data_IF_089783397432
#
_entry.id   IF_089783397432
#
_cell.length_a   1.000
_cell.length_b   1.000
_cell.length_c   1.000
_cell.angle_alpha   90.00
_cell.angle_beta   90.00
_cell.angle_gamma   90.00
#
_symmetry.space_group_name_H-M   'P 1'
#
loop_
_entity.id
_entity.type
_entity.pdbx_description
1 polymer ?
#
# COMPACT_ATOMS: atom_id res chain seq x y z
N UNK A 1 -6.48 -19.88 -0.35
CA UNK A 1 -6.37 -19.49 0.82
C UNK A 1 -5.09 -17.74 0.50
N UNK A 2 -5.97 -17.24 0.95
CA UNK A 2 -5.42 -15.61 0.75
C UNK A 2 -4.23 -15.41 1.53
N UNK A 3 -2.97 -14.43 1.48
CA UNK A 3 -1.60 -14.65 2.21
C UNK A 3 -2.09 -13.28 3.53
N UNK A 4 -3.31 -12.53 2.85
CA UNK A 4 -3.56 -11.03 3.71
C UNK A 4 -5.23 -11.04 3.71
N UNK A 5 -5.95 -11.02 5.37
CA UNK A 5 -7.24 -10.58 5.61
C UNK A 5 -7.14 -9.55 6.21
N UNK A 6 -7.70 -8.71 5.24
CA UNK A 6 -7.87 -7.22 5.86
C UNK A 6 -9.06 -7.70 7.24
N UNK A 7 -8.36 -6.67 8.24
CA UNK A 7 -9.16 -6.34 9.54
C UNK A 7 -9.54 -5.24 9.84
N UNK A 8 -10.38 -4.88 10.82
CA UNK A 8 -11.16 -3.58 10.88
C UNK A 8 -10.44 -2.79 11.43
N UNK A 9 -9.43 -3.45 12.66
CA UNK A 9 -8.54 -3.07 12.95
C UNK A 9 -7.50 -2.49 12.53
N UNK A 10 -7.32 -2.40 11.53
CA UNK A 10 -6.54 -1.28 10.55
C UNK A 10 -7.03 -0.34 10.24
N UNK A 11 -8.20 0.33 10.58
CA UNK A 11 -8.72 1.20 10.17
C UNK A 11 -8.72 2.25 10.34
N UNK A 12 -8.16 3.63 9.69
CA UNK A 12 -7.99 4.74 10.06
C UNK A 12 -9.16 5.69 10.39
N UNK A 13 -10.53 4.99 9.94
CA UNK A 13 -11.15 6.38 10.18
C UNK A 13 -11.37 7.58 9.10
N UNK A 14 -10.45 7.54 7.85
CA UNK A 14 -10.15 7.99 6.74
C UNK A 14 -10.47 7.42 5.62
N UNK A 15 -11.90 7.50 4.94
CA UNK A 15 -13.17 6.35 4.18
C UNK A 15 -11.79 6.15 3.31
N UNK A 16 -11.38 6.96 2.69
CA UNK A 16 -10.46 7.55 1.04
C UNK A 16 -8.85 6.63 1.65
N UNK A 17 -8.41 6.14 2.33
CA UNK A 17 -7.27 5.79 2.73
C UNK A 17 -7.49 4.30 3.25
N UNK A 18 -8.63 4.08 4.04
CA UNK A 18 -9.24 2.63 4.13
C UNK A 18 -9.80 1.84 3.19
N UNK A 19 -9.92 2.81 2.41
CA UNK A 19 -10.20 2.16 0.62
C UNK A 19 -9.35 1.58 0.09
N UNK A 20 -8.13 2.21 -0.09
CA UNK A 20 -6.89 2.54 -1.01
C UNK A 20 -6.39 0.90 -0.02
N UNK A 21 -6.29 0.83 1.40
CA UNK A 21 -5.44 0.03 1.93
C UNK A 21 -6.32 -1.19 0.87
N UNK A 22 -7.32 -1.15 1.15
CA UNK A 22 -8.13 -2.99 1.33
C UNK A 22 -8.12 -2.84 -0.27
N UNK A 23 -7.88 -2.26 -0.73
CA UNK A 23 -7.28 -2.41 -2.53
C UNK A 23 -5.76 -3.22 -2.61
N UNK A 24 -4.84 -2.39 -2.06
CA UNK A 24 -3.60 -3.05 -1.44
C UNK A 24 -4.03 -4.10 -0.95
N UNK A 25 -4.49 -4.57 -0.05
CA UNK A 25 -4.46 -5.93 0.29
C UNK A 25 -5.06 -6.95 -0.74
N UNK A 26 -5.87 -6.31 -1.49
CA UNK A 26 -7.00 -6.76 -3.04
C UNK A 26 -5.83 -7.26 -4.05
N UNK A 27 -5.00 -6.42 -4.00
CA UNK A 27 -4.05 -6.76 -5.30
C UNK A 27 -2.93 -8.02 -4.42
N UNK A 28 -2.47 -7.56 -3.49
CA UNK A 28 -1.52 -8.35 -3.13
C UNK A 28 -1.87 -10.17 -3.46
N UNK A 29 -3.45 -10.48 -2.53
CA UNK A 29 -3.43 -11.52 -2.59
C UNK A 29 -3.96 -12.11 -4.11
N UNK A 30 -4.60 -11.68 -4.84
CA UNK A 30 -4.74 -11.98 -6.68
C UNK A 30 -3.02 -11.95 -6.75
N UNK A 31 -2.04 -11.30 -6.45
CA UNK A 31 -0.89 -11.39 -7.16
C UNK A 31 -0.28 -12.74 -6.40
N UNK A 32 -0.49 -13.22 -5.28
CA UNK A 32 -0.18 -14.63 -4.67
C UNK A 32 -0.62 -15.24 -4.72
N UNK A 33 -2.09 -15.58 -5.31
CA UNK A 33 -3.08 -16.84 -5.43
C UNK A 33 -2.51 -16.96 -6.98
N UNK A 34 -1.68 -16.15 -7.94
CA UNK A 34 -1.33 -16.27 -9.43
C UNK A 34 0.10 -17.07 -9.49
N UNK A 35 1.31 -16.69 -8.40
CA UNK A 35 2.21 -16.86 -8.39
C UNK A 35 1.73 -18.49 -7.52
N UNK A 36 1.29 -18.74 -6.51
CA UNK A 36 1.17 -20.25 -6.37
C UNK A 36 0.44 -21.24 -7.06
N UNK A 37 -0.23 -21.05 -8.34
CA UNK A 37 -0.67 -21.81 -9.21
C UNK A 37 0.42 -21.53 -10.44
N UNK A 38 1.33 -20.85 -10.50
CA UNK A 38 2.37 -21.33 -10.95
C UNK A 38 3.12 -22.64 -10.80
N UNK A 39 3.39 -22.74 -9.21
CA UNK A 39 4.28 -23.57 -8.77
C UNK A 39 3.72 -25.06 -9.15
N UNK A 40 2.02 -25.09 -8.82
CA UNK A 40 1.29 -26.35 -8.89
C UNK A 40 1.25 -26.59 -10.40
N UNK A 41 1.80 -26.07 -11.81
CA UNK A 41 1.26 -26.73 -12.59
C UNK A 41 2.47 -27.25 -13.81
N UNK A 42 3.43 -28.21 -13.24
CA UNK A 42 4.64 -28.87 -13.74
C UNK A 42 5.65 -28.12 -15.05
N UNK A 43 6.54 -27.98 -15.71
CA UNK A 43 7.85 -27.61 -16.13
C UNK A 43 7.38 -26.24 -16.58
N UNK A 44 7.62 -25.16 -15.86
CA UNK A 44 7.51 -23.58 -16.25
C UNK A 44 6.17 -23.02 -16.31
N UNK A 45 5.76 -21.77 -15.95
CA UNK A 45 4.75 -21.27 -16.37
C UNK A 45 4.87 -20.96 -17.56
N UNK A 46 3.64 -21.09 -18.39
CA UNK A 46 3.28 -20.75 -19.72
C UNK A 46 3.39 -19.45 -20.02
N UNK A 47 3.25 -18.70 -21.55
CA UNK A 47 3.91 -17.42 -21.47
C UNK A 47 2.68 -16.59 -21.51
N UNK A 48 1.51 -17.08 -21.49
CA UNK A 48 0.58 -16.31 -21.13
C UNK A 48 -0.25 -16.40 -19.20
N UNK A 49 0.85 -17.19 -18.24
CA UNK A 49 0.79 -16.83 -16.88
C UNK A 49 1.35 -15.95 -16.66
N UNK A 50 2.89 -16.22 -17.25
CA UNK A 50 3.81 -14.78 -17.70
C UNK A 50 3.45 -13.54 -17.63
N UNK A 51 2.68 -13.53 -18.62
CA UNK A 51 2.36 -11.62 -18.86
C UNK A 51 0.80 -11.43 -17.79
N UNK A 52 0.06 -12.81 -17.16
CA UNK A 52 -0.81 -12.32 -16.17
C UNK A 52 0.11 -11.92 -14.97
N UNK A 53 0.79 -12.76 -14.57
CA UNK A 53 1.79 -12.09 -13.82
C UNK A 53 2.38 -10.75 -13.83
N UNK A 54 2.86 -10.33 -14.94
CA UNK A 54 3.50 -9.00 -14.97
C UNK A 54 2.56 -8.01 -15.20
N UNK A 55 0.89 -8.58 -15.24
CA UNK A 55 -0.22 -7.53 -15.63
C UNK A 55 -0.42 -7.15 -13.97
N UNK A 56 -0.67 -8.39 -13.03
CA UNK A 56 -0.78 -8.10 -11.29
C UNK A 56 0.02 -7.46 -10.83
N UNK A 57 1.66 -7.63 -10.97
CA UNK A 57 2.41 -6.54 -10.40
C UNK A 57 2.44 -5.37 -11.30
N UNK A 58 1.98 -4.91 -12.38
CA UNK A 58 1.64 -3.61 -12.72
C UNK A 58 0.98 -2.79 -11.95
N UNK A 59 -0.48 -3.99 -12.08
CA UNK A 59 -1.12 -3.33 -10.99
C UNK A 59 -1.24 -3.02 -9.91
N UNK A 60 -0.34 -4.05 -8.92
CA UNK A 60 0.23 -3.41 -7.31
C UNK A 60 0.84 -2.10 -7.42
N UNK A 61 1.97 -2.13 -8.57
CA UNK A 61 2.90 -0.76 -8.50
C UNK A 61 2.33 -0.08 -8.65
N UNK A 62 1.13 0.21 -9.65
CA UNK A 62 0.68 1.34 -9.97
C UNK A 62 -0.12 1.42 -8.65
N UNK A 63 -1.11 0.68 -8.42
CA UNK A 63 -1.73 0.99 -7.22
C UNK A 63 -1.05 1.77 -6.17
N UNK A 64 -0.07 1.15 -5.30
CA UNK A 64 0.41 1.49 -4.27
C UNK A 64 1.21 2.93 -4.66
N UNK A 65 1.35 3.15 -5.95
CA UNK A 65 2.47 4.63 -6.00
C UNK A 65 0.89 5.57 -6.13
N UNK A 66 0.03 5.32 -6.52
CA UNK A 66 -1.79 6.27 -6.37
C UNK A 66 -1.53 6.35 -5.07
N UNK A 67 -2.01 5.34 -3.88
CA UNK A 67 -2.35 5.28 -3.15
C UNK A 67 -0.86 6.31 -1.90
N UNK A 68 0.41 6.17 -2.76
CA UNK A 68 1.42 7.25 -1.80
C UNK A 68 1.14 8.35 -2.25
N UNK A 69 0.87 8.73 -3.37
CA UNK A 69 0.94 10.39 -3.91
C UNK A 69 -0.45 11.01 -3.03
N UNK A 70 -1.45 10.28 -3.22
CA UNK A 70 -3.05 10.67 -2.47
C UNK A 70 -2.46 11.43 -0.61
N UNK A 71 -2.03 9.85 -0.32
CA UNK A 71 -1.69 10.25 1.00
C UNK A 71 -0.29 11.49 1.69
N UNK A 72 0.70 11.48 0.78
CA UNK A 72 1.39 12.32 0.73
C UNK A 72 1.15 13.81 0.22
N UNK A 73 0.13 14.02 -0.50
CA UNK A 73 -1.10 15.00 -0.81
C UNK A 73 -1.35 15.59 0.25
N UNK A 74 -2.38 14.88 0.96
CA UNK A 74 -2.99 14.80 2.33
C UNK A 74 -2.43 15.09 3.20
N UNK A 75 -0.86 14.88 3.69
CA UNK A 75 0.11 15.31 4.65
C UNK A 75 0.69 16.53 4.31
N UNK A 76 0.99 16.96 3.00
CA UNK A 76 1.64 18.21 2.48
C UNK A 76 0.19 19.74 2.93
N UNK A 77 -1.16 19.09 2.66
CA UNK A 77 -1.95 19.63 2.54
C UNK A 77 -1.91 20.61 4.07
N UNK A 78 -2.17 19.30 5.01
CA UNK A 78 -2.17 19.55 6.40
C UNK A 78 -0.97 19.88 7.10
N UNK A 79 0.37 20.28 6.11
CA UNK A 79 1.64 20.43 7.04
C UNK A 79 2.02 19.32 8.24
N UNK A 80 1.77 18.19 7.86
CA UNK A 80 1.86 17.28 8.95
C UNK A 80 3.90 16.47 8.98
N UNK A 81 3.60 17.01 9.92
CA UNK A 81 5.16 17.01 10.89
C UNK A 81 5.86 15.90 10.72
N UNK A 82 5.71 15.08 10.27
CA UNK A 82 5.66 13.77 10.19
C UNK A 82 6.33 13.16 9.05
N UNK A 83 5.92 14.18 7.89
CA UNK A 83 5.94 13.74 6.34
C UNK A 83 7.40 13.26 5.59
N UNK A 84 7.84 13.85 5.72
CA UNK A 84 9.68 13.93 5.19
C UNK A 84 10.03 12.18 5.75
N UNK A 85 9.89 11.75 6.84
CA UNK A 85 10.14 10.17 7.30
C UNK A 85 9.22 9.35 6.98
N UNK A 86 8.25 9.62 6.88
CA UNK A 86 6.74 9.15 6.22
C UNK A 86 6.86 8.77 4.43
N UNK A 87 7.34 9.85 3.73
CA UNK A 87 7.53 9.95 2.29
C UNK A 87 8.66 8.91 2.20
N UNK A 88 10.00 9.07 3.10
CA UNK A 88 11.05 8.08 2.76
C UNK A 88 10.37 6.63 2.71
N UNK A 89 9.82 6.13 3.36
CA UNK A 89 9.26 4.77 4.01
C UNK A 89 8.50 4.23 2.56
N UNK A 90 7.82 5.61 1.65
CA UNK A 90 7.12 5.03 0.53
C UNK A 90 7.94 5.27 -0.42
N UNK A 91 9.13 5.60 -0.49
CA UNK A 91 10.46 5.79 -1.69
C UNK A 91 10.86 4.41 -1.35
N UNK A 92 11.61 3.58 0.15
CA UNK A 92 12.07 2.56 -0.20
C UNK A 92 11.07 1.39 -0.31
N UNK A 93 9.83 1.17 -0.26
CA UNK A 93 9.28 0.42 -0.97
C UNK A 93 8.72 0.06 -2.31
N UNK A 94 8.52 1.64 -2.96
CA UNK A 94 8.06 1.66 -4.17
C UNK A 94 9.98 1.23 -4.92
N UNK A 95 10.88 1.66 -4.48
CA UNK A 95 12.57 1.10 -4.89
C UNK A 95 12.54 -0.99 -5.12
N UNK A 96 11.97 -1.09 -3.79
CA UNK A 96 12.03 -2.32 -3.89
C UNK A 96 11.36 -3.18 -4.45
N UNK A 97 10.02 -2.97 -4.56
CA UNK A 97 8.88 -3.55 -5.63
C UNK A 97 9.46 -3.10 -7.32
N UNK A 98 10.11 -2.08 -7.29
CA UNK A 98 10.19 -1.98 -8.48
C UNK A 98 11.73 -3.04 -9.37
N UNK A 99 12.49 -2.95 -8.14
CA UNK A 99 13.72 -4.31 -8.22
C UNK A 99 13.51 -5.51 -8.42
N UNK A 100 12.46 -5.77 -7.61
CA UNK A 100 11.92 -7.34 -7.92
C UNK A 100 10.76 -7.58 -8.29
N UNK A 101 10.34 -6.88 -9.73
CA UNK A 101 9.58 -6.58 -10.13
C UNK A 101 10.44 -6.87 -11.84
N UNK A 102 11.30 -6.06 -11.58
CA UNK A 102 12.50 -6.50 -12.52
C UNK A 102 13.48 -7.57 -13.07
N UNK A 103 13.56 -8.19 -11.62
CA UNK A 103 14.32 -9.34 -11.79
C UNK A 103 13.08 -10.92 -12.16
N UNK A 104 11.75 -10.50 -11.73
CA UNK A 104 10.75 -11.58 -11.78
C UNK A 104 10.55 -11.98 -13.78
N UNK A 105 10.53 -10.17 -14.05
CA UNK A 105 10.41 -10.52 -15.91
C UNK A 105 11.66 -11.08 -16.51
N UNK A 106 12.68 -10.77 -16.24
CA UNK A 106 14.40 -10.99 -16.78
C UNK A 106 14.37 -12.77 -16.79
N UNK A 107 13.92 -13.56 -15.23
CA UNK A 107 14.26 -14.78 -15.07
C UNK A 107 13.02 -15.48 -15.74
N UNK A 108 12.15 -14.62 -16.27
CA UNK A 108 10.85 -15.73 -16.76
C UNK A 108 10.39 -16.16 -15.80
N UNK A 109 10.48 -16.12 -14.49
CA UNK A 109 9.80 -16.99 -13.34
C UNK A 109 8.77 -16.19 -12.76
N UNK A 110 7.40 -16.97 -11.75
CA UNK A 110 7.68 -16.34 -10.48
C UNK A 110 9.03 -15.94 -9.96
N UNK A 111 9.52 -14.54 -9.51
CA UNK A 111 10.70 -14.23 -8.65
C UNK A 111 10.25 -13.74 -7.41
N UNK A 112 8.71 -13.82 -7.20
CA UNK A 112 8.45 -13.17 -5.94
C UNK A 112 8.62 -14.72 -4.99
N UNK A 113 9.70 -14.43 -4.59
CA UNK A 113 9.58 -15.85 -3.76
C UNK A 113 8.86 -15.34 -2.24
N UNK A 114 8.18 -16.76 -1.58
CA UNK A 114 7.79 -16.00 -0.49
C UNK A 114 8.16 -15.29 0.47
N UNK A 115 9.06 -15.43 0.66
CA UNK A 115 10.32 -14.16 1.77
C UNK A 115 9.82 -12.89 1.05
N UNK A 116 10.02 -12.29 -0.39
CA UNK A 116 9.15 -11.13 -0.57
C UNK A 116 7.83 -11.02 -0.46
N UNK A 117 7.11 -11.64 -0.51
CA UNK A 117 5.64 -11.89 -0.33
C UNK A 117 5.34 -11.54 0.95
N UNK A 118 5.99 -12.22 2.04
CA UNK A 118 5.99 -12.27 3.46
C UNK A 118 6.43 -10.69 3.66
N UNK A 119 7.59 -10.35 2.83
CA UNK A 119 8.34 -9.14 3.75
C UNK A 119 7.06 -7.95 3.33
N UNK A 120 6.54 -7.75 1.66
CA UNK A 120 5.34 -6.97 1.64
C UNK A 120 4.38 -6.76 2.71
N UNK A 121 3.66 -8.39 2.94
CA UNK A 121 2.48 -8.25 4.06
C UNK A 121 3.47 -7.47 5.32
N UNK A 122 4.19 -8.21 5.71
CA UNK A 122 4.93 -7.69 6.93
C UNK A 122 4.88 -5.84 7.03
N UNK A 123 5.63 -5.54 5.69
CA UNK A 123 5.70 -3.93 5.49
C UNK A 123 4.32 -3.31 5.66
N UNK A 124 3.18 -3.59 4.62
CA UNK A 124 2.04 -3.35 4.91
C UNK A 124 1.04 -2.93 6.25
N UNK A 125 1.58 -3.93 6.81
CA UNK A 125 0.62 -4.30 8.30
C UNK A 125 1.60 -3.24 9.21
N UNK A 126 3.02 -3.25 9.02
CA UNK A 126 3.59 -2.47 10.05
C UNK A 126 2.90 -0.77 9.69
N UNK A 127 3.07 -0.82 8.46
CA UNK A 127 3.19 0.87 7.87
C UNK A 127 1.71 1.37 8.33
N UNK A 128 0.34 0.64 8.20
CA UNK A 128 -0.56 1.07 8.24
C UNK A 128 -0.91 1.38 9.80
N UNK A 129 -0.27 0.35 10.90
CA UNK A 129 -0.34 0.53 12.05
C UNK A 129 0.45 1.35 12.55
N UNK A 130 1.08 1.77 12.37
CA UNK A 130 2.05 3.02 12.78
C UNK A 130 2.23 4.17 12.15
N UNK A 131 2.49 4.01 10.68
CA UNK A 131 2.91 5.55 10.26
C UNK A 131 1.59 6.12 9.69
N UNK A 132 0.46 5.42 9.01
CA UNK A 132 -0.79 5.88 8.57
C UNK A 132 -1.25 6.00 10.19
N UNK A 133 -1.52 5.57 11.09
CA UNK A 133 -2.06 5.38 12.41
C UNK A 133 -1.94 7.12 12.90
N UNK A 134 -0.52 6.96 12.82
CA UNK A 134 0.17 8.48 13.48
C UNK A 134 -0.27 9.64 12.39
N UNK A 135 -0.45 9.26 11.43
CA UNK A 135 -1.10 10.68 10.12
C UNK A 135 -2.63 10.68 10.72
N UNK A 136 -2.94 9.56 10.82
CA UNK A 136 -4.84 9.54 10.83
C UNK A 136 -4.95 10.50 12.29
N UNK A 137 -4.31 10.25 13.60
CA UNK A 137 -4.59 11.07 14.97
C UNK A 137 -4.23 12.39 14.48
N UNK A 138 -2.74 12.93 13.57
CA UNK A 138 -2.92 14.06 13.10
C UNK A 138 -4.42 14.38 12.09
N UNK A 139 -4.77 13.80 11.74
CA UNK A 139 -5.94 14.12 10.84
C UNK A 139 -7.08 14.34 11.34
N UNK A 140 -7.70 13.64 12.39
CA UNK A 140 -8.60 13.68 13.09
C UNK A 140 -8.53 14.96 14.22
N UNK A 141 -7.46 15.37 15.03
CA UNK A 141 -6.90 16.35 15.84
C UNK A 141 -7.32 17.89 14.89
N UNK A 142 -6.68 17.77 13.71
CA UNK A 142 -7.02 19.26 12.99
C UNK A 142 -8.31 19.14 12.26
N UNK A 143 -8.85 18.15 12.08
CA UNK A 143 -10.45 18.16 11.36
C UNK A 143 -11.35 18.27 12.70
N UNK A 144 -11.39 17.86 14.05
CA UNK A 144 -11.94 18.10 15.06
C UNK A 144 -11.62 19.51 15.53
N UNK A 145 -10.63 20.54 15.46
CA UNK A 145 -10.04 21.66 15.88
C UNK A 145 -10.73 22.94 15.14
N UNK A 146 -11.82 22.85 14.56
CA UNK A 146 -11.90 24.06 13.78
C UNK A 146 -12.56 24.89 14.69
N UNK A 147 -11.95 26.37 14.63
CA UNK A 147 -12.37 27.71 15.13
C UNK A 147 -13.49 27.59 15.12
N UNK A 148 -14.52 27.82 16.57
CA UNK A 148 -15.46 28.83 16.42
C UNK A 148 -14.79 30.07 15.79
N UNK A 149 -16.06 30.69 15.09
CA UNK A 149 -16.28 32.05 14.52
C UNK A 149 -15.90 33.21 15.61
N UNK A 150 -14.93 34.19 15.36
CA UNK A 150 -14.44 35.21 16.67
C UNK A 150 -15.80 35.52 16.58
N UNK A 151 -17.11 35.23 17.77
CA UNK A 151 -18.04 36.27 18.13
C UNK A 151 -17.95 38.02 18.29
N UNK A 152 -18.05 38.52 17.75
CA UNK A 152 -18.46 40.29 17.23
C UNK A 152 -18.48 40.42 19.05
N UNK A 153 -17.96 41.32 19.79
CA UNK A 153 -18.19 41.91 21.03
C UNK A 153 -19.24 42.55 20.74
N UNK A 154 -20.86 42.62 21.14
CA UNK A 154 -21.74 43.80 20.93
C UNK A 154 -21.05 45.08 22.13
N UNK A 155 -21.04 46.19 21.58
CA UNK A 155 -20.76 47.43 21.94
C UNK A 155 -21.73 48.04 23.08
#
# INVERSE_FOLDING_TARGET
>A
MSLLTWSDDRLLGIDSLDDQHKTLVDCINKLVTECRKTETDGPGPSGEKLKKLARLFDDLYTTTKAHFSHEEAMMRDMAYPGYTAHAREHVMLIAELKTSFAKALTQQQCSLTPELLQALKSWLIAHVSHSDRDFAKFFHEKHHTTPLPESESPR
#
